data_IF_564506775796
#
_entry.id   IF_564506775796
#
_cell.length_a   1.000
_cell.length_b   1.000
_cell.length_c   1.000
_cell.angle_alpha   90.00
_cell.angle_beta   90.00
_cell.angle_gamma   90.00
#
_symmetry.space_group_name_H-M   'P 1'
#
loop_
_entity.id
_entity.type
_entity.pdbx_description
1 polymer ?
#
# COMPACT_ATOMS: atom_id res chain seq x y z
N UNK A 1 -35.55 27.05 42.08
CA UNK A 1 -35.02 25.45 42.06
C UNK A 1 -35.52 24.41 40.63
N UNK A 2 -34.45 24.22 39.99
CA UNK A 2 -34.99 23.56 39.12
C UNK A 2 -35.54 22.04 39.52
N UNK A 3 -37.04 20.94 39.55
CA UNK A 3 -37.65 20.25 40.12
C UNK A 3 -36.20 19.23 39.96
N UNK A 4 -36.21 18.60 41.24
CA UNK A 4 -35.24 16.93 41.27
C UNK A 4 -35.10 15.87 40.12
N UNK A 5 -36.58 15.91 39.92
CA UNK A 5 -37.27 15.11 38.80
C UNK A 5 -36.47 16.17 37.43
N UNK A 6 -36.03 17.21 36.70
CA UNK A 6 -35.81 17.27 35.84
C UNK A 6 -34.15 17.57 35.60
N UNK A 7 -33.36 17.75 36.52
CA UNK A 7 -32.09 17.36 36.74
C UNK A 7 -31.96 15.79 36.87
N UNK A 8 -32.52 14.42 36.86
CA UNK A 8 -32.37 13.65 36.94
C UNK A 8 -32.81 13.19 35.41
N UNK A 9 -33.89 13.66 34.65
CA UNK A 9 -34.06 13.14 33.38
C UNK A 9 -32.83 13.91 32.41
N UNK A 10 -32.45 14.94 33.00
CA UNK A 10 -31.08 15.61 31.97
C UNK A 10 -29.63 14.62 32.41
N UNK A 11 -29.68 14.22 33.64
CA UNK A 11 -28.52 13.33 33.58
C UNK A 11 -29.02 12.18 32.89
N UNK A 12 -29.75 11.32 32.74
CA UNK A 12 -30.02 9.75 32.23
C UNK A 12 -29.68 11.03 30.50
N UNK A 13 -30.51 11.56 29.99
CA UNK A 13 -30.38 11.57 28.70
C UNK A 13 -29.14 12.08 28.30
N UNK A 14 -27.78 12.51 29.39
CA UNK A 14 -26.23 12.78 28.83
C UNK A 14 -25.83 11.33 28.77
N UNK A 15 -26.07 10.63 29.62
CA UNK A 15 -25.51 8.98 30.13
C UNK A 15 -25.97 8.11 28.46
N UNK A 16 -27.14 8.78 28.43
CA UNK A 16 -27.44 7.39 26.81
C UNK A 16 -26.85 8.18 25.77
N UNK A 17 -26.91 9.76 25.92
CA UNK A 17 -25.89 10.25 24.98
C UNK A 17 -24.60 10.12 24.51
N UNK A 18 -23.89 9.72 25.67
CA UNK A 18 -22.56 9.46 25.53
C UNK A 18 -22.35 8.40 25.16
N UNK A 19 -22.87 7.21 26.26
CA UNK A 19 -23.12 5.57 25.57
C UNK A 19 -23.15 5.54 24.57
N UNK A 20 -24.44 5.94 23.72
CA UNK A 20 -24.59 5.97 22.07
C UNK A 20 -23.48 6.79 21.58
N UNK A 21 -22.67 7.46 22.01
CA UNK A 21 -21.70 8.09 21.07
C UNK A 21 -20.50 7.20 20.89
N UNK A 22 -19.88 6.71 22.32
CA UNK A 22 -18.98 5.81 22.17
C UNK A 22 -19.22 4.50 21.01
N UNK A 23 -20.27 3.91 21.25
CA UNK A 23 -21.08 3.21 20.64
C UNK A 23 -20.59 3.38 19.22
N UNK A 24 -21.45 4.20 18.63
CA UNK A 24 -20.74 4.96 17.27
C UNK A 24 -19.55 5.38 16.86
N UNK A 25 -18.66 5.71 17.75
CA UNK A 25 -17.40 5.62 17.54
C UNK A 25 -16.29 4.52 17.19
N UNK A 26 -16.52 3.69 18.10
CA UNK A 26 -15.95 2.41 18.20
C UNK A 26 -17.38 1.36 18.06
N UNK A 27 -17.45 0.90 16.85
CA UNK A 27 -18.62 -0.49 16.43
C UNK A 27 -17.98 -1.93 16.81
N UNK A 28 -16.88 -1.30 17.00
CA UNK A 28 -16.03 -2.98 17.78
C UNK A 28 -16.37 -3.24 19.45
N UNK A 29 -16.86 -2.11 20.37
CA UNK A 29 -17.60 -2.22 21.11
C UNK A 29 -19.09 -3.32 20.85
N UNK A 30 -19.91 -3.31 20.14
CA UNK A 30 -20.87 -4.35 19.96
C UNK A 30 -19.97 -5.43 19.20
N UNK A 31 -19.14 -5.49 18.32
CA UNK A 31 -18.25 -7.01 18.05
C UNK A 31 -17.69 -7.45 19.23
N UNK A 32 -16.92 -7.12 20.11
CA UNK A 32 -16.57 -7.55 21.28
C UNK A 32 -18.12 -8.42 22.30
N UNK A 33 -18.63 -7.62 22.12
CA UNK A 33 -19.93 -7.92 22.37
C UNK A 33 -21.06 -9.10 21.95
N UNK A 34 -20.55 -9.79 21.08
CA UNK A 34 -20.82 -10.85 19.76
C UNK A 34 -21.46 -10.38 19.01
N UNK A 35 -22.15 -8.98 18.87
CA UNK A 35 -22.75 -8.41 17.27
C UNK A 35 -22.22 -8.21 16.56
N UNK A 36 -22.54 -8.96 15.28
CA UNK A 36 -21.84 -9.12 13.76
C UNK A 36 -23.56 -7.78 13.34
N UNK A 37 -22.64 -6.74 12.88
CA UNK A 37 -23.15 -5.86 11.63
C UNK A 37 -23.21 -6.28 10.79
N UNK A 38 -24.47 -6.52 9.90
CA UNK A 38 -24.70 -6.55 8.44
C UNK A 38 -24.13 -6.01 7.90
N UNK A 39 -23.53 -4.61 7.91
CA UNK A 39 -22.91 -3.78 6.98
C UNK A 39 -21.42 -3.52 7.50
N UNK A 40 -20.21 -3.67 6.22
CA UNK A 40 -19.23 -3.40 6.78
C UNK A 40 -18.81 -1.92 7.34
N UNK A 41 -18.09 -2.08 8.34
CA UNK A 41 -18.11 -0.63 8.83
C UNK A 41 -16.72 0.34 8.32
N UNK A 42 -17.39 1.49 7.50
CA UNK A 42 -17.00 2.49 6.83
C UNK A 42 -15.34 2.61 7.57
N UNK A 43 -14.89 2.82 8.67
CA UNK A 43 -14.20 2.49 10.03
C UNK A 43 -12.94 1.86 9.28
N UNK A 44 -13.26 0.67 9.00
CA UNK A 44 -12.81 -0.35 8.89
C UNK A 44 -11.45 0.47 7.31
N UNK A 45 -12.10 0.81 6.52
CA UNK A 45 -10.71 1.10 5.88
C UNK A 45 -10.02 2.54 6.01
N UNK A 46 -10.37 3.02 7.44
CA UNK A 46 -9.06 3.87 7.86
C UNK A 46 -8.21 2.98 8.99
N UNK A 47 -8.07 1.84 9.19
CA UNK A 47 -8.17 0.91 10.26
C UNK A 47 -6.62 -0.02 9.30
N UNK A 48 -5.87 -0.93 10.48
CA UNK A 48 -5.17 -1.59 9.67
C UNK A 48 -3.94 -1.36 9.06
N UNK A 49 -4.32 -0.35 8.25
CA UNK A 49 -3.01 -0.22 7.85
C UNK A 49 -1.74 0.30 8.22
N UNK A 50 -1.31 0.50 9.39
CA UNK A 50 -0.10 0.69 9.97
C UNK A 50 0.76 -0.66 10.47
N UNK A 51 -0.14 -1.83 11.09
CA UNK A 51 -0.07 -3.12 11.14
C UNK A 51 0.19 -3.71 9.73
N UNK A 52 -0.19 -3.56 9.06
CA UNK A 52 -0.42 -4.22 7.51
C UNK A 52 1.01 -3.19 6.57
N UNK A 53 1.38 -2.36 6.38
CA UNK A 53 2.50 -1.60 6.41
C UNK A 53 3.62 -1.87 7.28
N UNK A 54 3.62 -2.41 8.35
CA UNK A 54 4.97 -3.25 9.32
C UNK A 54 4.80 -4.01 8.69
N UNK A 55 3.54 -5.30 8.08
CA UNK A 55 4.21 -6.96 7.78
C UNK A 55 4.90 -6.42 6.32
N UNK A 56 4.61 -5.75 5.14
CA UNK A 56 4.89 -5.30 4.44
C UNK A 56 6.50 -4.75 4.54
N UNK A 57 7.03 -4.16 5.26
CA UNK A 57 8.31 -3.68 5.55
C UNK A 57 9.05 -5.21 6.35
N UNK A 58 8.57 -6.16 7.09
CA UNK A 58 9.57 -7.53 7.43
C UNK A 58 9.46 -8.15 6.19
N UNK A 59 8.34 -8.37 5.42
CA UNK A 59 8.70 -9.24 4.40
C UNK A 59 9.95 -8.30 3.15
N UNK A 60 9.65 -7.18 2.91
CA UNK A 60 10.65 -6.74 1.86
C UNK A 60 12.27 -6.77 2.62
N UNK A 61 12.47 -6.40 3.95
CA UNK A 61 13.67 -6.96 4.84
C UNK A 61 14.07 -8.10 5.02
N UNK A 62 13.07 -9.16 4.99
CA UNK A 62 13.62 -10.66 4.96
C UNK A 62 13.77 -11.23 3.46
N UNK A 63 13.35 -10.80 2.57
CA UNK A 63 13.85 -10.75 0.98
C UNK A 63 15.37 -10.31 0.79
N UNK A 64 15.22 -9.04 1.17
CA UNK A 64 16.46 -8.23 0.62
C UNK A 64 17.50 -9.22 1.70
N UNK A 65 17.50 -9.50 2.29
CA UNK A 65 18.63 -10.25 3.47
C UNK A 65 19.04 -11.45 2.57
N UNK A 66 17.77 -12.19 2.15
CA UNK A 66 18.22 -13.31 1.57
C UNK A 66 18.92 -12.99 0.21
N UNK A 67 18.61 -12.09 -0.75
CA UNK A 67 18.29 -11.79 -2.22
C UNK A 67 19.77 -10.86 -2.13
N UNK A 68 20.71 -10.35 -0.56
CA UNK A 68 21.50 -9.39 -1.18
C UNK A 68 21.83 -7.54 -1.65
N UNK A 69 20.02 -7.64 -1.93
CA UNK A 69 19.63 -6.38 -3.03
C UNK A 69 18.38 -5.64 -2.21
N UNK A 70 18.67 -4.41 -2.77
CA UNK A 70 17.60 -3.44 -2.12
C UNK A 70 16.28 -3.49 -3.16
N UNK A 71 15.03 -4.06 -2.50
CA UNK A 71 14.02 -4.41 -3.32
C UNK A 71 12.94 -2.51 -3.24
N UNK A 72 12.66 -2.63 -4.40
CA UNK A 72 11.31 -1.12 -4.39
C UNK A 72 10.11 -2.02 -4.14
N UNK A 73 9.21 -0.93 -4.26
CA UNK A 73 7.61 -1.42 -3.80
C UNK A 73 6.87 -1.04 -5.02
N UNK A 74 5.79 -1.82 -5.04
CA UNK A 74 4.96 -1.88 -6.18
C UNK A 74 3.31 -1.61 -5.86
N UNK A 75 2.14 -0.82 -5.58
CA UNK A 75 1.23 -1.26 -5.71
C UNK A 75 -0.13 -1.24 -6.69
N UNK A 76 -0.71 -2.17 -6.46
CA UNK A 76 -1.91 -2.20 -7.37
C UNK A 76 -2.78 -1.06 -7.22
N UNK A 77 -2.57 -0.06 -6.50
CA UNK A 77 -3.48 1.38 -6.89
C UNK A 77 -3.07 2.32 -5.63
N UNK A 78 -3.46 3.85 -5.90
CA UNK A 78 -3.28 5.03 -5.51
C UNK A 78 -2.93 4.94 -4.20
N UNK A 79 -4.51 4.61 -3.36
CA UNK A 79 -4.51 4.69 -2.07
C UNK A 79 -3.63 3.59 -1.59
N UNK A 80 -3.26 2.72 -2.03
CA UNK A 80 -2.53 1.49 -0.91
C UNK A 80 -0.63 1.79 -0.81
N UNK A 81 -0.34 2.38 -2.24
CA UNK A 81 1.12 3.22 -2.18
C UNK A 81 1.17 3.85 -1.33
N UNK A 82 -0.07 5.19 -0.95
CA UNK A 82 -0.73 6.18 -0.13
C UNK A 82 -0.14 5.52 1.64
N UNK A 83 -0.75 5.22 1.36
CA UNK A 83 -0.99 4.28 3.04
C UNK A 83 0.76 3.74 3.32
N UNK A 84 0.67 2.92 2.15
CA UNK A 84 2.39 1.93 3.09
C UNK A 84 3.33 2.60 2.98
N UNK A 85 2.97 4.12 1.99
CA UNK A 85 4.24 5.16 2.03
C UNK A 85 4.28 5.78 2.68
N UNK A 86 3.03 6.14 3.29
CA UNK A 86 2.82 7.04 5.11
C UNK A 86 3.26 6.43 6.21
N UNK A 87 3.13 5.07 6.50
CA UNK A 87 3.35 4.03 7.71
C UNK A 87 4.69 3.37 7.61
N UNK A 88 5.25 3.57 6.12
CA UNK A 88 6.79 2.85 6.32
C UNK A 88 7.36 3.56 6.87
N UNK A 89 8.43 2.96 8.31
CA UNK A 89 9.34 3.45 8.82
C UNK A 89 10.77 3.92 8.19
N UNK A 90 10.60 2.87 7.11
CA UNK A 90 11.95 2.91 5.83
C UNK A 90 11.43 3.25 4.83
N UNK A 91 11.61 4.78 4.41
CA UNK A 91 11.24 5.54 3.84
C UNK A 91 12.12 5.76 2.73
N UNK A 92 12.71 4.90 1.66
CA UNK A 92 13.77 4.53 0.60
C UNK A 92 13.34 5.62 -0.60
N UNK A 93 13.74 6.64 -0.64
CA UNK A 93 13.14 7.05 -2.09
C UNK A 93 14.37 6.96 -3.17
N UNK A 94 13.88 6.44 -4.59
CA UNK A 94 15.49 6.55 -5.35
C UNK A 94 15.40 7.11 -6.38
N UNK A 95 15.40 8.37 -5.62
CA UNK A 95 15.82 9.67 -6.72
C UNK A 95 15.47 10.85 -5.64
N UNK A 96 15.10 11.97 -6.29
CA UNK A 96 14.69 13.00 -5.91
C UNK A 96 12.90 12.99 -6.59
N UNK A 97 12.18 13.48 -5.39
CA UNK A 97 11.01 13.30 -5.81
C UNK A 97 10.07 11.88 -6.25
N UNK A 98 10.93 10.94 -6.04
CA UNK A 98 10.73 9.60 -5.93
C UNK A 98 9.57 9.34 -4.98
N UNK A 99 8.54 8.55 -4.97
CA UNK A 99 7.42 8.11 -4.02
C UNK A 99 8.48 6.67 -3.30
N UNK A 100 8.14 6.55 -2.05
CA UNK A 100 9.33 5.22 -1.29
C UNK A 100 8.30 3.84 -2.08
N UNK A 101 6.95 4.17 -2.32
CA UNK A 101 6.46 2.97 -3.31
C UNK A 101 5.19 3.40 -4.30
N UNK A 102 5.91 3.00 -5.67
CA UNK A 102 4.73 3.35 -6.78
C UNK A 102 3.48 2.46 -6.90
N UNK A 103 2.90 3.25 -7.87
CA UNK A 103 1.92 2.19 -8.63
C UNK A 103 2.29 1.68 -9.49
N UNK A 104 1.50 0.68 -10.05
CA UNK A 104 1.48 -0.22 -11.29
C UNK A 104 1.79 1.00 -12.55
N UNK A 105 2.39 0.35 -13.80
CA UNK A 105 2.39 1.44 -14.97
C UNK A 105 0.91 1.72 -15.39
N UNK A 106 0.39 2.37 -15.68
CA UNK A 106 -0.48 2.67 -16.50
C UNK A 106 -0.41 4.41 -17.56
N UNK A 107 -0.99 4.24 -18.47
CA UNK A 107 -1.54 5.18 -19.31
C UNK A 107 -2.06 6.57 -19.39
N UNK A 108 -2.57 6.20 -18.30
CA UNK A 108 -4.19 6.57 -17.52
C UNK A 108 -3.64 7.85 -16.84
N UNK A 109 -3.61 9.15 -17.11
CA UNK A 109 -3.71 10.17 -16.03
C UNK A 109 -5.33 10.72 -14.90
N UNK A 110 -5.17 9.39 -13.99
CA UNK A 110 -6.13 9.16 -13.22
C UNK A 110 -6.06 10.29 -12.47
N UNK A 111 -5.26 10.23 -11.53
CA UNK A 111 -4.90 11.82 -10.36
C UNK A 111 -2.92 11.98 -10.05
N UNK A 112 -3.09 12.60 -8.99
CA UNK A 112 -2.23 13.46 -8.66
C UNK A 112 -0.65 12.52 -8.37
N UNK A 113 -0.94 11.29 -8.03
CA UNK A 113 0.20 10.42 -8.30
C UNK A 113 1.14 10.36 -9.77
N UNK A 114 0.11 10.37 -10.65
CA UNK A 114 0.36 10.26 -11.98
C UNK A 114 1.66 11.32 -12.65
N UNK A 115 1.55 12.30 -11.92
CA UNK A 115 2.48 13.34 -12.02
C UNK A 115 3.65 13.30 -10.72
N UNK A 116 3.90 12.00 -10.50
CA UNK A 116 4.94 12.00 -9.44
C UNK A 116 6.13 10.87 -10.19
N UNK A 117 7.48 11.11 -10.00
CA UNK A 117 8.44 10.22 -10.73
C UNK A 117 8.20 8.97 -11.01
N UNK A 118 7.99 8.29 -12.09
CA UNK A 118 7.79 6.48 -12.04
C UNK A 118 8.56 5.50 -12.25
N UNK A 119 8.73 4.28 -11.81
CA UNK A 119 10.03 3.33 -12.30
C UNK A 119 10.04 3.27 -13.68
N UNK A 120 8.84 3.46 -14.56
CA UNK A 120 8.94 3.49 -15.95
C UNK A 120 9.71 4.56 -16.55
N UNK A 121 9.46 5.59 -16.04
CA UNK A 121 10.49 6.68 -16.62
C UNK A 121 11.88 6.70 -16.90
N UNK A 122 12.53 7.14 -17.88
CA UNK A 122 13.49 7.06 -18.53
C UNK A 122 13.70 8.60 -17.45
N UNK A 123 15.24 8.33 -17.48
CA UNK A 123 15.96 9.52 -17.10
C UNK A 123 17.30 10.05 -17.77
N UNK A 124 16.96 11.22 -18.33
CA UNK A 124 18.26 11.70 -19.22
C UNK A 124 19.48 11.21 -18.45
N UNK A 125 20.61 10.71 -19.21
CA UNK A 125 22.28 11.00 -18.61
C UNK A 125 22.56 12.44 -18.59
N UNK A 126 23.20 12.69 -17.49
CA UNK A 126 23.96 13.84 -17.27
C UNK A 126 25.18 13.56 -17.97
N UNK A 127 25.53 14.64 -18.99
CA UNK A 127 26.71 14.42 -19.82
C UNK A 127 27.96 13.84 -18.83
N UNK A 128 28.46 12.76 -19.42
CA UNK A 128 29.65 12.47 -18.76
C UNK A 128 29.83 11.31 -17.45
N UNK A 129 28.63 10.71 -17.83
CA UNK A 129 27.91 9.33 -16.61
C UNK A 129 28.66 7.98 -17.70
N UNK A 130 29.34 7.09 -17.09
CA UNK A 130 29.60 5.85 -17.97
C UNK A 130 28.41 5.10 -18.00
N UNK A 131 28.22 4.58 -19.04
CA UNK A 131 26.87 4.20 -19.57
C UNK A 131 27.26 2.70 -18.86
N UNK A 132 25.81 2.23 -17.60
CA UNK A 132 26.46 0.90 -17.12
C UNK A 132 26.45 -0.27 -18.85
N UNK A 133 27.20 -1.22 -19.10
CA UNK A 133 26.56 -1.89 -20.17
C UNK A 133 25.60 -2.92 -20.57
N UNK A 134 24.92 -3.28 -21.61
CA UNK A 134 24.24 -3.30 -21.81
C UNK A 134 22.89 -2.52 -22.42
N UNK A 135 23.14 -2.75 -24.02
CA UNK A 135 21.87 -1.81 -24.89
C UNK A 135 20.31 -1.75 -24.59
N UNK A 136 20.16 -0.91 -23.91
CA UNK A 136 18.23 -0.41 -24.31
C UNK A 136 18.52 0.85 -25.25
N UNK A 137 17.96 0.51 -26.58
CA UNK A 137 18.32 1.94 -27.39
C UNK A 137 16.62 2.54 -26.81
N UNK A 138 16.68 3.36 -26.57
CA UNK A 138 15.38 4.43 -26.34
C UNK A 138 15.52 5.50 -27.70
N UNK A 139 14.85 5.76 -27.99
CA UNK A 139 14.79 7.10 -29.15
C UNK A 139 15.03 8.16 -28.23
N UNK A 140 15.08 8.28 -26.87
CA UNK A 140 15.64 9.56 -26.33
C UNK A 140 17.14 8.83 -24.81
N UNK A 141 18.16 9.02 -24.75
CA UNK A 141 19.53 8.80 -24.07
C UNK A 141 19.20 8.78 -22.95
N UNK A 142 17.65 8.76 -22.47
CA UNK A 142 17.57 8.27 -21.04
C UNK A 142 17.49 6.80 -20.19
N UNK A 143 18.30 6.76 -19.25
CA UNK A 143 18.16 5.20 -18.62
C UNK A 143 17.17 5.28 -17.60
N UNK A 144 16.72 4.12 -17.23
CA UNK A 144 15.85 3.56 -16.57
C UNK A 144 16.43 2.87 -15.18
N UNK A 145 16.52 3.93 -14.17
CA UNK A 145 16.93 3.55 -12.63
C UNK A 145 16.90 1.83 -12.21
N UNK A 146 15.68 1.61 -12.41
CA UNK A 146 15.13 0.31 -12.07
C UNK A 146 14.92 -0.71 -13.01
N UNK A 147 15.64 -0.97 -14.68
CA UNK A 147 15.94 -1.85 -14.87
C UNK A 147 17.13 -2.95 -14.22
N UNK A 148 16.75 -3.86 -14.37
CA UNK A 148 17.34 -5.14 -14.50
C UNK A 148 17.05 -5.44 -12.47
N UNK A 149 16.32 -4.45 -11.67
CA UNK A 149 15.89 -4.99 -10.28
C UNK A 149 14.64 -5.42 -9.64
N UNK A 150 14.32 -5.79 -8.28
CA UNK A 150 13.69 -6.65 -8.20
C UNK A 150 13.10 -5.55 -7.57
N UNK A 151 11.42 -6.14 -7.33
CA UNK A 151 10.31 -5.46 -6.62
C UNK A 151 9.65 -6.36 -5.76
N UNK A 152 9.02 -6.05 -5.19
CA UNK A 152 7.93 -6.33 -4.33
C UNK A 152 6.42 -5.61 -5.05
N UNK A 153 5.04 -6.70 -5.71
CA UNK A 153 4.20 -6.08 -5.82
C UNK A 153 3.53 -6.65 -4.90
N UNK A 154 2.44 -5.40 -4.36
CA UNK A 154 1.29 -5.56 -3.48
C UNK A 154 0.02 -5.18 -3.83
N UNK A 155 -0.97 -5.91 -3.85
CA UNK A 155 -2.16 -5.96 -4.12
C UNK A 155 -3.47 -6.40 -3.33
N UNK A 156 -4.72 -5.67 -3.54
CA UNK A 156 -5.37 -5.85 -2.49
C UNK A 156 -6.36 -7.34 -2.73
N UNK A 157 -6.49 -7.92 -1.71
CA UNK A 157 -7.36 -9.05 -1.67
C UNK A 157 -6.30 -10.58 -1.95
N UNK A 158 -6.99 -11.80 -2.29
CA UNK A 158 -6.18 -12.85 -2.76
C UNK A 158 -7.16 -12.74 -4.10
N UNK A 159 -6.48 -13.03 -5.38
CA UNK A 159 -6.34 -13.02 -6.69
C UNK A 159 -5.34 -13.89 -7.67
N UNK A 160 -6.28 -14.58 -8.24
CA UNK A 160 -4.54 -15.82 -8.73
C UNK A 160 -4.21 -14.99 -9.62
N UNK A 161 -4.83 -13.96 -10.78
CA UNK A 161 -3.68 -13.62 -11.37
C UNK A 161 -3.11 -11.98 -11.12
N UNK A 162 -2.00 -12.15 -11.22
CA UNK A 162 -1.28 -10.86 -11.38
C UNK A 162 -1.34 -9.91 -12.83
N UNK A 163 -1.80 -8.35 -12.47
CA UNK A 163 -2.03 -7.47 -13.37
C UNK A 163 -0.96 -7.83 -14.77
N UNK A 164 -1.73 -7.97 -15.83
CA UNK A 164 -0.80 -7.95 -16.92
C UNK A 164 0.31 -7.35 -17.23
N UNK A 165 0.53 -5.72 -16.93
CA UNK A 165 1.91 -4.87 -16.64
C UNK A 165 2.49 -5.43 -16.26
N UNK A 166 2.06 -5.38 -14.48
CA UNK A 166 3.12 -6.41 -13.47
C UNK A 166 4.14 -7.89 -14.32
N UNK A 167 3.08 -8.30 -15.03
CA UNK A 167 3.15 -9.54 -15.79
C UNK A 167 4.10 -9.59 -16.71
N UNK A 168 4.13 -8.53 -17.68
CA UNK A 168 4.56 -8.05 -18.84
C UNK A 168 6.09 -7.22 -18.98
N UNK A 169 6.27 -6.68 -17.49
CA UNK A 169 7.23 -5.98 -17.61
C UNK A 169 8.43 -6.52 -16.78
N UNK A 170 8.39 -7.67 -16.03
CA UNK A 170 9.16 -8.42 -15.29
C UNK A 170 9.66 -9.79 -15.80
N UNK A 171 10.53 -10.21 -15.49
CA UNK A 171 11.50 -11.62 -16.20
C UNK A 171 10.16 -12.78 -15.25
N UNK A 172 10.27 -12.94 -14.20
CA UNK A 172 9.16 -13.56 -13.54
C UNK A 172 8.10 -12.96 -12.46
N UNK A 173 7.31 -13.28 -12.07
CA UNK A 173 6.24 -13.00 -10.90
C UNK A 173 5.61 -13.89 -10.26
N UNK A 174 5.91 -14.33 -8.76
CA UNK A 174 5.86 -15.32 -7.90
C UNK A 174 4.84 -14.47 -6.85
N UNK A 175 3.81 -16.01 -6.07
CA UNK A 175 3.20 -15.05 -4.89
C UNK A 175 4.45 -15.77 -3.90
N UNK A 176 4.95 -14.92 -2.93
CA UNK A 176 5.73 -14.58 -1.65
C UNK A 176 4.76 -14.95 -0.42
N UNK A 177 3.59 -14.20 -0.25
CA UNK A 177 2.74 -14.74 0.93
C UNK A 177 1.29 -13.42 0.66
N UNK A 178 1.01 -14.02 2.02
CA UNK A 178 -0.46 -13.14 2.08
C UNK A 178 -0.71 -12.47 3.12
N UNK A 179 -0.74 -11.15 3.77
CA UNK A 179 -0.78 -10.17 4.84
C UNK A 179 -2.13 -10.30 5.29
N UNK A 180 -2.47 -10.82 6.41
CA UNK A 180 -3.88 -10.65 7.04
C UNK A 180 -3.49 -9.75 8.23
N UNK A 181 -4.00 -8.43 8.07
CA UNK A 181 -4.96 -7.76 9.19
C UNK A 181 -6.18 -8.04 9.55
N UNK A 182 -6.06 -8.97 11.28
CA UNK A 182 -7.20 -9.38 11.74
C UNK A 182 -7.40 -8.25 13.20
N UNK A 183 -8.68 -7.56 13.45
CA UNK A 183 -9.41 -6.79 14.97
C UNK A 183 -10.20 -7.86 15.13
N UNK A 184 -10.36 -8.18 16.32
CA UNK A 184 -11.05 -8.72 17.54
C UNK A 184 -12.22 -9.89 16.36
N UNK A 185 -10.66 -10.97 15.91
CA UNK A 185 -11.06 -12.26 15.39
C UNK A 185 -12.00 -12.27 14.02
N UNK A 186 -11.58 -10.74 13.57
CA UNK A 186 -12.25 -10.40 12.05
C UNK A 186 -11.51 -10.02 11.52
N UNK A 187 -10.99 -10.79 9.80
CA UNK A 187 -10.01 -10.01 8.48
C UNK A 187 -10.28 -8.76 8.53
N UNK A 188 -10.11 -7.89 8.72
CA UNK A 188 -10.02 -6.31 8.01
C UNK A 188 -9.69 -6.17 6.98
N UNK A 189 -7.94 -6.54 6.36
CA UNK A 189 -7.58 -6.52 5.20
C UNK A 189 -6.94 -7.73 5.03
N UNK A 190 -6.99 -8.18 3.34
CA UNK A 190 -5.60 -9.19 2.82
C UNK A 190 -5.31 -8.46 1.58
N UNK A 191 -3.51 -8.59 2.12
CA UNK A 191 -2.64 -8.09 0.72
C UNK A 191 -2.27 -9.53 0.67
N UNK A 192 -2.03 -9.40 -1.21
CA UNK A 192 -1.15 -10.67 -1.81
C UNK A 192 -0.27 -9.45 -1.76
N UNK A 193 0.97 -10.51 -1.51
CA UNK A 193 2.40 -9.92 -1.80
C UNK A 193 3.00 -10.80 -3.07
N UNK A 194 3.98 -10.30 -4.21
CA UNK A 194 4.38 -10.85 -5.20
C UNK A 194 6.08 -10.79 -5.24
N UNK A 195 7.17 -11.46 -5.53
CA UNK A 195 8.50 -11.08 -5.88
C UNK A 195 8.20 -10.99 -7.44
N UNK A 196 8.62 -10.01 -7.81
CA UNK A 196 8.45 -9.41 -9.51
C UNK A 196 10.35 -9.30 -9.64
N UNK A 197 10.71 -10.20 -10.31
CA UNK A 197 12.24 -10.31 -10.46
C UNK A 197 12.85 -10.16 -12.32
N UNK A 198 13.80 -9.11 -12.26
CA UNK A 198 14.44 -8.32 -13.03
C UNK A 198 13.93 -7.64 -14.31
N UNK A 199 13.42 -6.24 -13.63
CA UNK A 199 12.26 -5.39 -14.45
C UNK A 199 13.24 -5.62 -15.81
N UNK A 200 12.25 -5.00 -16.69
CA UNK A 200 12.57 -5.22 -17.99
C UNK A 200 11.89 -4.08 -19.28
N UNK A 201 10.97 -3.04 -18.34
CA UNK A 201 9.66 -2.02 -18.95
C UNK A 201 8.82 -2.95 -19.69
N UNK A 202 7.97 -1.87 -20.06
CA UNK A 202 6.60 -2.54 -20.78
C UNK A 202 7.20 -2.73 -22.05
N UNK A 203 7.05 -4.26 -22.94
CA UNK A 203 7.10 -4.44 -24.39
C UNK A 203 5.83 -3.10 -24.94
N UNK A 204 6.69 -2.51 -26.06
CA UNK A 204 5.84 -1.86 -26.90
C UNK A 204 5.04 -2.81 -28.15
#
# INVERSE_FOLDING_TARGET
EASVMLRLCASVALLVSLSMSLIALDTDLLRTAGYQLWRSDPSDRMRGWKSATRAVEKMRNDFEAQLGEKLFLIADARDRASEISFYLRDKRAEGPGHPPVYITESQDLVNQFSFWPRYDEFVELKPGTPQPGGEVYTEENGISPFVGRDALFIRAGEKEHVPHNIRAAFQSTEPVGTIEVRRYGKVLRTWQVFLCRNYRTLPL
#
